data_IF_068649944900
#
_entry.id   IF_068649944900
#
_cell.length_a   1.000
_cell.length_b   1.000
_cell.length_c   1.000
_cell.angle_alpha   90.00
_cell.angle_beta   90.00
_cell.angle_gamma   90.00
#
_symmetry.space_group_name_H-M   'P 1'
#
loop_
_entity.id
_entity.type
_entity.pdbx_description
1 polymer ?
#
# COMPACT_ATOMS: atom_id res chain seq x y z
N UNK A 1 34.19 -2.25 -18.81
CA UNK A 1 33.01 -1.64 -18.25
C UNK A 1 32.17 -2.06 -17.51
N UNK A 2 31.89 -2.66 -16.75
CA UNK A 2 30.40 -3.76 -16.33
C UNK A 2 29.70 -2.88 -16.52
N UNK A 3 28.61 -3.79 -17.38
CA UNK A 3 26.88 -3.35 -17.23
C UNK A 3 26.62 -3.41 -16.54
N UNK A 4 25.64 -2.30 -15.70
CA UNK A 4 24.84 -2.41 -14.89
C UNK A 4 23.57 -2.96 -15.25
N UNK A 5 23.18 -4.47 -14.55
CA UNK A 5 22.14 -5.32 -14.08
C UNK A 5 20.77 -4.42 -14.21
N UNK A 6 19.74 -4.40 -14.99
CA UNK A 6 18.40 -3.38 -14.35
C UNK A 6 18.14 -4.10 -13.19
N UNK A 7 17.58 -3.20 -11.84
CA UNK A 7 16.71 -3.19 -11.14
C UNK A 7 15.18 -3.33 -11.55
N UNK A 8 14.81 -4.37 -11.12
CA UNK A 8 13.32 -4.36 -11.24
C UNK A 8 13.07 -4.44 -9.76
N UNK A 9 11.87 -3.14 -9.36
CA UNK A 9 11.32 -2.80 -8.40
C UNK A 9 9.88 -3.83 -8.48
N UNK A 10 9.52 -4.69 -7.18
CA UNK A 10 8.35 -5.68 -7.50
C UNK A 10 7.65 -4.72 -5.77
N UNK A 11 6.39 -3.95 -6.18
CA UNK A 11 5.23 -3.96 -4.91
C UNK A 11 4.73 -4.74 -4.75
N UNK A 12 4.65 -5.09 -3.14
CA UNK A 12 3.55 -5.93 -2.98
C UNK A 12 2.89 -5.25 -1.62
N UNK A 13 0.99 -5.36 -1.79
CA UNK A 13 0.57 -4.90 -0.61
C UNK A 13 0.20 -5.84 0.53
N UNK A 14 0.79 -5.94 1.53
CA UNK A 14 0.14 -6.53 2.65
C UNK A 14 -0.22 -6.34 3.50
N UNK A 15 -1.78 -6.28 3.70
CA UNK A 15 -3.09 -5.64 5.11
C UNK A 15 -4.17 -7.11 5.05
N UNK A 16 -4.62 -6.69 6.03
CA UNK A 16 -5.58 -7.88 6.28
C UNK A 16 -7.18 -7.04 5.72
N UNK A 17 -8.03 -8.46 5.66
CA UNK A 17 -9.20 -8.45 5.82
C UNK A 17 -10.00 -7.84 6.58
N UNK A 18 -11.46 -7.80 6.33
CA UNK A 18 -12.89 -7.43 7.71
C UNK A 18 -12.22 -9.01 8.65
N UNK A 19 -12.23 -9.79 8.83
CA UNK A 19 -11.95 -11.27 9.12
C UNK A 19 -10.54 -11.15 10.02
N UNK A 20 -9.89 -10.61 9.86
CA UNK A 20 -8.48 -10.56 10.17
C UNK A 20 -7.12 -10.93 9.56
N UNK A 21 -7.64 -11.83 8.62
CA UNK A 21 -6.46 -12.56 7.81
C UNK A 21 -5.48 -11.51 7.10
N UNK A 22 -4.46 -12.10 6.92
CA UNK A 22 -3.45 -11.36 6.20
C UNK A 22 -4.20 -11.26 4.50
N UNK A 23 -4.06 -10.76 3.74
CA UNK A 23 -3.93 -10.47 2.47
C UNK A 23 -2.24 -9.98 1.97
N UNK A 24 -1.95 -11.04 1.27
CA UNK A 24 -0.88 -10.03 0.29
C UNK A 24 -1.22 -10.49 -1.09
N UNK A 25 -0.71 -9.18 -1.79
CA UNK A 25 -1.23 -8.83 -3.49
C UNK A 25 -0.13 -8.31 -4.35
N UNK A 26 0.14 -8.24 -5.46
CA UNK A 26 0.96 -7.75 -5.79
C UNK A 26 0.28 -6.40 -6.30
N UNK A 27 0.97 -5.16 -5.99
CA UNK A 27 0.16 -4.10 -6.22
C UNK A 27 0.27 -3.55 -8.10
N UNK A 28 0.80 -4.23 -8.68
CA UNK A 28 0.44 -4.25 -10.23
C UNK A 28 -0.66 -4.98 -10.51
N UNK A 29 -1.21 -6.17 -9.89
CA UNK A 29 -2.66 -6.39 -10.64
C UNK A 29 -3.80 -6.19 -9.73
N UNK A 30 -3.22 -4.60 -8.98
CA UNK A 30 -4.76 -4.14 -8.32
C UNK A 30 -5.21 -3.10 -9.13
N UNK A 31 -6.22 -3.10 -9.55
CA UNK A 31 -7.18 -2.19 -10.36
C UNK A 31 -6.99 -0.76 -10.06
N UNK A 32 -6.66 0.27 -10.68
CA UNK A 32 -6.11 1.85 -10.82
C UNK A 32 -7.20 2.17 -9.85
N UNK A 33 -8.77 1.73 -9.35
CA UNK A 33 -9.35 2.18 -9.00
C UNK A 33 -9.72 1.85 -7.52
N UNK A 34 -9.23 0.79 -7.15
CA UNK A 34 -8.76 -0.08 -5.61
C UNK A 34 -7.47 0.80 -4.93
N UNK A 35 -6.23 0.95 -6.33
CA UNK A 35 -4.98 1.58 -5.41
C UNK A 35 -5.54 2.82 -5.15
N UNK A 36 -6.35 3.65 -5.32
CA UNK A 36 -7.06 5.18 -4.96
C UNK A 36 -7.44 4.74 -3.69
N UNK A 37 -7.70 4.10 -3.54
CA UNK A 37 -8.78 3.99 -2.10
C UNK A 37 -7.95 3.37 -1.28
N UNK A 38 -7.21 2.58 -1.53
CA UNK A 38 -5.89 2.51 -0.45
C UNK A 38 -5.07 3.07 -0.46
N UNK A 39 -4.34 3.95 -1.41
CA UNK A 39 -3.73 4.73 -1.09
C UNK A 39 -3.94 6.05 0.10
N UNK A 40 -5.54 6.65 0.12
CA UNK A 40 -6.43 6.92 1.19
C UNK A 40 -6.42 5.92 2.31
N UNK A 41 -6.40 4.71 2.27
CA UNK A 41 -6.68 4.26 3.81
C UNK A 41 -5.61 4.09 4.32
N UNK A 42 -4.19 4.09 3.19
CA UNK A 42 -2.51 3.42 4.41
C UNK A 42 -2.01 4.85 4.48
N UNK A 43 -2.37 6.33 4.26
CA UNK A 43 -2.13 7.05 4.56
C UNK A 43 -2.78 7.47 6.22
N UNK A 44 -4.37 7.14 6.14
CA UNK A 44 -5.00 7.25 7.09
C UNK A 44 -4.75 6.39 8.21
N UNK A 45 -4.44 5.15 7.92
CA UNK A 45 -3.76 3.92 9.35
C UNK A 45 -2.34 4.27 9.28
N UNK A 46 -1.60 4.61 8.78
CA UNK A 46 -0.35 5.26 8.99
C UNK A 46 -0.15 6.05 10.21
N UNK A 47 -0.88 7.42 10.18
CA UNK A 47 -1.17 8.62 10.81
C UNK A 47 -1.35 8.49 11.72
N UNK A 48 -2.91 7.98 11.91
CA UNK A 48 -3.31 6.89 12.50
C UNK A 48 -2.60 6.65 14.08
N UNK A 49 -1.83 5.62 13.24
CA UNK A 49 -0.80 4.70 13.65
C UNK A 49 0.53 5.74 14.73
N UNK A 50 0.52 6.51 14.05
CA UNK A 50 1.35 7.76 14.27
C UNK A 50 0.66 8.95 15.64
N UNK A 51 -0.40 8.42 15.50
CA UNK A 51 -0.88 9.11 17.07
C UNK A 51 -2.06 10.24 16.25
N UNK A 52 -1.88 10.81 14.93
CA UNK A 52 -2.52 11.85 14.73
C UNK A 52 -4.02 11.55 14.50
N UNK A 53 -4.49 12.55 14.48
CA UNK A 53 -5.93 12.45 14.18
C UNK A 53 -6.57 13.02 12.93
N UNK A 54 -7.48 12.47 11.78
CA UNK A 54 -7.92 13.41 11.26
C UNK A 54 -9.05 14.31 11.32
N UNK A 55 -8.05 15.71 10.62
CA UNK A 55 -9.27 16.94 10.98
C UNK A 55 -10.00 16.78 9.59
N UNK A 56 -11.37 16.66 9.94
CA UNK A 56 -12.67 17.12 8.79
C UNK A 56 -12.80 18.60 8.74
N UNK A 57 -12.84 19.00 7.59
CA UNK A 57 -12.67 20.48 7.20
C UNK A 57 -14.43 20.41 7.19
#
# INVERSE_FOLDING_TARGET
>A
MAKKKPLTVVGILVTQDADGNRIERSWDNIPEKEKKELRVKLTDNAMAAAGYVRCST
#
